data_IF_951995555216
#
_entry.id   IF_951995555216
#
_cell.length_a   1.000
_cell.length_b   1.000
_cell.length_c   1.000
_cell.angle_alpha   90.00
_cell.angle_beta   90.00
_cell.angle_gamma   90.00
#
_symmetry.space_group_name_H-M   'P 1'
#
loop_
_entity.id
_entity.type
_entity.pdbx_description
1 polymer ?
#
# COMPACT_ATOMS: atom_id res chain seq x y z
N UNK A 1 -9.47 17.23 6.74
CA UNK A 1 -8.64 17.00 5.32
C UNK A 1 -9.42 16.17 4.36
N UNK A 2 -9.31 16.70 3.00
CA UNK A 2 -9.80 16.10 1.95
C UNK A 2 -8.57 15.05 1.23
N UNK A 3 -8.89 13.61 1.02
CA UNK A 3 -8.14 12.74 0.72
C UNK A 3 -8.44 12.55 -1.16
N UNK A 4 -7.71 12.14 -1.69
CA UNK A 4 -7.84 11.96 -3.33
C UNK A 4 -9.32 11.40 -3.27
N UNK A 5 -10.36 11.29 -4.35
CA UNK A 5 -11.09 10.10 -4.53
C UNK A 5 -11.09 8.85 -4.39
N UNK A 6 -9.88 8.47 -5.05
CA UNK A 6 -9.76 6.89 -4.71
C UNK A 6 -9.56 6.71 -3.36
N UNK A 7 -8.71 7.34 -2.78
CA UNK A 7 -8.21 7.17 -1.23
C UNK A 7 -9.82 7.47 -0.45
N UNK A 8 -10.66 8.10 -0.50
CA UNK A 8 -12.04 8.49 -0.22
C UNK A 8 -13.01 7.54 -0.37
N UNK A 9 -12.72 7.03 -1.48
CA UNK A 9 -13.56 5.76 -1.82
C UNK A 9 -13.20 4.51 -1.25
N UNK A 10 -11.80 4.20 -1.24
CA UNK A 10 -11.27 3.17 0.40
C UNK A 10 -12.15 3.59 1.78
N UNK A 11 -11.61 4.48 2.08
CA UNK A 11 -12.10 4.85 3.70
C UNK A 11 -13.90 4.71 3.56
N UNK A 12 -14.61 5.20 2.82
CA UNK A 12 -15.71 5.03 2.52
C UNK A 12 -16.12 3.29 2.83
N UNK A 13 -15.81 2.81 1.60
CA UNK A 13 -16.33 1.19 1.25
C UNK A 13 -15.86 0.52 2.65
N UNK A 14 -15.18 0.48 3.58
CA UNK A 14 -14.23 -0.03 4.51
C UNK A 14 -15.32 0.55 6.38
N UNK A 15 -15.53 1.94 6.08
CA UNK A 15 -16.19 2.12 7.07
C UNK A 15 -17.91 1.61 6.97
N UNK A 16 -18.50 1.30 6.50
CA UNK A 16 -19.78 0.58 5.92
C UNK A 16 -19.24 -0.89 6.24
N UNK A 17 -18.33 -1.54 6.44
CA UNK A 17 -18.18 -2.38 7.10
C UNK A 17 -18.22 -2.91 8.35
N UNK A 18 -18.96 -3.39 9.62
CA UNK A 18 -19.20 -3.48 10.65
C UNK A 18 -18.48 -4.85 11.01
N UNK A 19 -18.41 -6.13 10.61
CA UNK A 19 -17.78 -6.82 10.67
C UNK A 19 -16.22 -7.16 10.36
N UNK A 20 -15.42 -7.48 11.34
CA UNK A 20 -14.05 -7.44 11.33
C UNK A 20 -13.48 -8.81 10.52
N UNK A 21 -13.89 -9.92 10.52
CA UNK A 21 -13.81 -11.19 9.11
C UNK A 21 -14.22 -10.17 7.70
N UNK A 22 -15.05 -9.48 7.95
CA UNK A 22 -15.99 -9.04 6.13
C UNK A 22 -14.94 -8.17 5.81
N UNK A 23 -14.11 -7.54 6.65
CA UNK A 23 -13.19 -6.58 6.74
C UNK A 23 -12.19 -7.02 5.97
N UNK A 24 -11.58 -8.29 6.71
CA UNK A 24 -10.25 -8.87 5.88
C UNK A 24 -10.60 -9.26 4.83
N UNK A 25 -11.66 -9.92 4.65
CA UNK A 25 -11.65 -10.67 3.33
C UNK A 25 -11.73 -9.54 2.16
N UNK A 26 -12.34 -8.27 2.58
CA UNK A 26 -12.44 -7.63 1.47
C UNK A 26 -10.91 -6.69 0.98
N UNK A 27 -10.55 -6.18 2.29
CA UNK A 27 -9.14 -6.55 2.47
C UNK A 27 -8.12 -7.26 1.07
N UNK A 28 -7.87 -8.51 1.45
CA UNK A 28 -7.81 -9.69 0.75
C UNK A 28 -7.76 -9.39 -0.66
N UNK A 29 -8.94 -8.85 -1.35
CA UNK A 29 -9.62 -8.93 -2.57
C UNK A 29 -8.69 -7.83 -3.09
N UNK A 30 -8.22 -6.74 -2.45
CA UNK A 30 -7.50 -5.45 -3.24
C UNK A 30 -5.91 -6.14 -3.34
N UNK A 31 -5.72 -7.38 -3.31
CA UNK A 31 -5.02 -8.44 -3.83
C UNK A 31 -4.94 -8.10 -5.36
N UNK A 32 -5.93 -8.06 -6.04
CA UNK A 32 -6.10 -7.88 -7.20
C UNK A 32 -5.40 -6.49 -7.82
N UNK A 33 -5.40 -5.93 -7.16
CA UNK A 33 -5.24 -4.54 -7.64
C UNK A 33 -3.73 -4.20 -7.63
N UNK A 34 -3.03 -5.49 -7.40
CA UNK A 34 -1.55 -5.43 -7.19
C UNK A 34 -0.63 -5.43 -9.30
N UNK A 35 0.11 -4.90 -9.20
CA UNK A 35 0.76 -5.08 -10.37
C UNK A 35 1.88 -6.12 -10.00
N UNK A 36 1.85 -7.03 -10.02
CA UNK A 36 2.76 -7.74 -9.73
C UNK A 36 4.25 -7.80 -10.06
N UNK A 37 5.14 -7.84 -9.32
CA UNK A 37 7.01 -7.58 -9.59
C UNK A 37 7.35 -9.37 -9.35
N UNK A 38 7.83 -9.48 -10.62
CA UNK A 38 8.55 -11.43 -10.99
C UNK A 38 9.59 -12.00 -9.61
N UNK A 39 9.13 -12.76 -9.47
CA UNK A 39 10.58 -13.12 -8.29
C UNK A 39 11.39 -12.94 -8.74
N UNK A 40 11.92 -12.99 -10.09
CA UNK A 40 13.12 -12.98 -10.79
C UNK A 40 13.83 -11.41 -10.39
N UNK A 41 13.08 -10.49 -10.09
CA UNK A 41 13.02 -9.04 -9.64
C UNK A 41 13.08 -9.16 -8.24
N UNK A 42 13.10 -9.75 -7.42
CA UNK A 42 12.93 -9.99 -6.16
C UNK A 42 14.68 -9.63 -5.48
N UNK A 43 15.11 -8.83 -4.43
CA UNK A 43 16.28 -8.41 -4.28
C UNK A 43 16.22 -7.62 -2.97
N UNK A 44 17.80 -7.34 -2.36
CA UNK A 44 17.88 -6.82 -1.27
C UNK A 44 16.80 -5.07 -1.13
N UNK A 45 17.18 -4.60 -2.28
CA UNK A 45 17.10 -3.21 -2.34
C UNK A 45 15.19 -3.37 -1.88
N UNK A 46 14.36 -4.37 -2.55
CA UNK A 46 13.14 -3.49 -2.58
C UNK A 46 12.19 -4.86 -2.11
N UNK A 47 13.58 -5.37 -1.01
CA UNK A 47 12.47 -6.44 0.43
C UNK A 47 12.24 -5.56 1.22
N UNK A 48 10.84 -5.71 1.49
CA UNK A 48 10.48 -4.56 2.88
C UNK A 48 10.84 -5.36 4.08
N UNK A 49 11.49 -4.51 4.88
CA UNK A 49 11.98 -4.92 6.37
C UNK A 49 10.59 -4.82 7.48
N UNK A 50 11.27 -5.82 8.46
CA UNK A 50 10.37 -5.51 9.34
C UNK A 50 9.00 -5.99 9.55
N UNK A 51 8.62 -7.02 8.46
CA UNK A 51 7.14 -7.81 8.08
C UNK A 51 7.44 -9.02 8.12
N UNK A 52 6.83 -9.99 9.05
CA UNK A 52 6.86 -11.23 9.37
C UNK A 52 6.77 -11.99 7.91
N UNK A 53 5.91 -11.75 6.72
CA UNK A 53 5.83 -11.95 5.54
C UNK A 53 6.78 -11.51 4.76
N UNK A 54 7.56 -12.37 3.50
CA UNK A 54 8.15 -12.03 2.69
C UNK A 54 7.30 -10.96 1.66
N UNK A 55 7.78 -9.81 1.99
CA UNK A 55 7.41 -8.53 0.95
C UNK A 55 8.10 -8.00 -0.17
N UNK A 56 7.82 -7.69 -1.02
CA UNK A 56 8.57 -6.84 -2.00
C UNK A 56 8.27 -5.69 -2.79
N UNK A 57 8.61 -4.51 -2.68
CA UNK A 57 8.25 -3.28 -3.50
C UNK A 57 9.07 -2.41 -4.44
N UNK A 58 8.74 -2.41 -5.77
CA UNK A 58 9.58 -1.23 -6.40
C UNK A 58 8.59 -0.19 -6.94
N UNK A 59 9.17 0.68 -7.24
CA UNK A 59 8.68 2.60 -7.59
C UNK A 59 9.63 2.76 -8.27
N UNK A 60 8.52 3.41 -9.20
CA UNK A 60 8.92 4.00 -10.78
C UNK A 60 8.30 5.37 -10.60
N UNK A 61 8.88 6.15 -11.86
CA UNK A 61 7.77 7.37 -12.31
C UNK A 61 8.56 7.31 -13.76
N UNK A 62 7.39 7.49 -14.30
CA UNK A 62 6.83 7.12 -15.38
C UNK A 62 5.77 8.57 -15.87
N UNK A 63 6.29 9.38 -17.35
CA UNK A 63 5.26 10.33 -17.14
C UNK A 63 5.04 11.33 -16.05
N UNK A 64 5.92 11.51 -15.48
CA UNK A 64 5.59 12.51 -13.95
C UNK A 64 4.65 11.66 -12.84
N UNK A 65 4.31 10.64 -13.38
CA UNK A 65 3.52 9.90 -12.41
C UNK A 65 3.97 8.82 -11.67
N UNK A 66 3.62 8.43 -10.53
CA UNK A 66 4.15 7.11 -9.84
C UNK A 66 3.40 5.75 -10.15
N UNK A 67 4.38 5.10 -10.23
CA UNK A 67 3.72 3.75 -10.34
C UNK A 67 4.87 2.69 -9.31
N UNK A 68 3.38 1.40 -8.54
CA UNK A 68 4.49 0.94 -8.14
C UNK A 68 4.57 -0.84 -8.49
N UNK A 69 5.32 -1.78 -8.37
CA UNK A 69 4.81 -3.36 -8.79
C UNK A 69 5.21 -3.67 -7.09
N UNK A 70 4.50 -4.53 -6.83
CA UNK A 70 4.58 -5.38 -5.51
C UNK A 70 4.24 -6.72 -5.48
N UNK A 71 4.95 -7.51 -4.40
CA UNK A 71 4.29 -9.10 -4.28
C UNK A 71 4.83 -9.12 -2.89
N UNK A 72 4.07 -10.14 -2.40
CA UNK A 72 4.55 -11.10 -0.93
C UNK A 72 3.95 -12.32 -1.01
N UNK A 73 4.18 -13.42 -0.11
CA UNK A 73 3.94 -14.36 -0.24
C UNK A 73 2.35 -14.64 1.25
N UNK A 74 1.98 -13.57 1.38
CA UNK A 74 0.87 -13.63 2.78
C UNK A 74 -0.50 -12.84 1.50
N UNK A 75 -2.08 -13.45 1.50
CA UNK A 75 -2.57 -12.56 0.84
C UNK A 75 -2.98 -11.80 1.48
N UNK A 76 -3.09 -11.23 2.74
CA UNK A 76 -3.02 -10.22 3.37
C UNK A 76 -2.11 -8.82 2.86
N UNK A 77 -1.10 -9.12 3.05
CA UNK A 77 0.03 -8.06 2.44
C UNK A 77 -0.21 -7.89 1.21
N UNK A 78 -0.71 -9.15 0.43
CA UNK A 78 -0.90 -8.48 -1.11
C UNK A 78 -2.13 -7.69 -1.29
N UNK A 79 -3.33 -7.98 -0.81
CA UNK A 79 -4.41 -6.57 -0.05
C UNK A 79 -3.69 -5.04 0.24
N UNK A 80 -2.94 -5.52 1.19
CA UNK A 80 -2.36 -3.85 1.71
C UNK A 80 -1.27 -3.53 0.91
N UNK A 81 -0.78 -4.13 -0.01
CA UNK A 81 0.06 -3.53 -1.25
C UNK A 81 -0.93 -3.20 -2.15
N UNK A 82 -2.29 -3.90 -2.64
CA UNK A 82 -3.25 -3.53 -3.37
C UNK A 82 -3.88 -1.89 -3.03
N UNK A 83 -3.81 -1.59 -1.69
CA UNK A 83 -4.79 -0.60 -1.09
C UNK A 83 -3.22 1.03 -1.16
N UNK A 84 -2.20 0.35 -1.16
CA UNK A 84 -1.27 1.02 -1.83
C UNK A 84 -0.77 1.97 -2.95
N UNK A 85 -1.51 0.53 -4.00
CA UNK A 85 -0.91 0.35 -5.25
C UNK A 85 -2.41 1.71 -6.19
N UNK A 86 -3.48 1.50 -5.26
CA UNK A 86 -4.70 2.38 -5.53
C UNK A 86 -3.99 4.24 -5.07
N UNK A 87 -3.66 3.92 -4.02
CA UNK A 87 -3.63 5.18 -3.02
C UNK A 87 -1.98 6.39 -4.30
N UNK A 88 -1.21 5.44 -4.74
CA UNK A 88 -0.18 6.02 -5.59
C UNK A 88 -0.25 6.04 -6.94
N UNK A 89 -0.57 5.07 -7.60
CA UNK A 89 -0.49 4.45 -9.24
C UNK A 89 -1.45 5.54 -9.78
N UNK A 90 -0.61 6.41 -10.66
CA UNK A 90 -1.25 7.82 -11.72
C UNK A 90 -0.80 8.93 -10.81
N UNK A 91 -0.83 9.05 -9.64
CA UNK A 91 -0.79 10.21 -8.92
C UNK A 91 0.87 10.91 -9.11
N UNK A 92 1.12 12.30 -8.96
CA UNK A 92 2.21 12.77 -9.00
C UNK A 92 3.09 12.60 -8.25
N UNK A 93 4.49 12.97 -7.96
CA UNK A 93 5.23 12.52 -7.06
C UNK A 93 4.92 13.26 -5.84
N UNK A 94 4.64 14.62 -6.39
CA UNK A 94 4.16 15.64 -5.08
C UNK A 94 2.89 14.93 -4.16
N UNK A 95 1.74 14.75 -5.02
CA UNK A 95 0.80 13.86 -4.27
C UNK A 95 0.73 13.07 -3.60
N UNK A 96 1.89 12.06 -3.52
CA UNK A 96 2.02 11.05 -3.37
C UNK A 96 3.06 11.24 -1.96
N UNK A 97 3.82 12.50 -1.74
CA UNK A 97 5.02 13.09 -0.63
C UNK A 97 4.05 13.34 -0.08
N UNK A 98 3.15 13.76 -0.62
CA UNK A 98 2.03 14.75 0.79
C UNK A 98 0.69 13.79 1.61
N UNK A 99 0.61 12.42 1.19
CA UNK A 99 -0.17 11.76 2.03
C UNK A 99 0.38 11.20 3.27
N UNK A 100 -0.04 11.01 3.92
CA UNK A 100 -0.20 10.40 5.43
C UNK A 100 -0.78 8.72 5.91
N UNK A 101 0.02 7.86 6.01
CA UNK A 101 -0.64 6.48 6.86
C UNK A 101 -2.31 6.71 7.38
N UNK A 102 -2.71 7.84 7.61
CA UNK A 102 -3.37 8.11 8.40
C UNK A 102 -5.04 7.61 7.82
N UNK A 103 -5.26 7.65 6.47
CA UNK A 103 -6.07 7.26 5.81
C UNK A 103 -6.20 5.94 6.01
N UNK A 104 -5.61 4.81 5.92
CA UNK A 104 -5.78 3.71 6.71
C UNK A 104 -6.32 3.37 8.20
N UNK A 105 -5.77 4.33 8.90
CA UNK A 105 -6.28 4.26 10.26
C UNK A 105 -8.12 5.18 9.94
N UNK A 106 -7.97 5.97 9.56
CA UNK A 106 -9.84 6.70 9.21
C UNK A 106 -10.69 5.40 8.17
N UNK A 107 -9.80 4.77 7.89
CA UNK A 107 -10.80 3.48 7.26
C UNK A 107 -10.84 2.10 7.88
N UNK A 108 -10.28 2.44 9.00
CA UNK A 108 -10.50 1.03 10.25
C UNK A 108 -9.38 -0.14 9.62
N UNK A 109 -9.18 0.17 8.46
CA UNK A 109 -7.67 -1.25 8.50
C UNK A 109 -6.81 -1.05 9.34
N UNK A 110 -6.32 -0.21 9.77
CA UNK A 110 -4.81 -0.71 10.64
C UNK A 110 -5.51 -1.36 12.00
N UNK A 111 -6.36 -1.01 12.98
CA UNK A 111 -7.22 -1.54 13.96
C UNK A 111 -7.34 -3.06 13.81
N UNK A 112 -7.68 -3.69 12.26
CA UNK A 112 -8.42 -4.80 12.00
C UNK A 112 -6.95 -5.71 11.87
N UNK A 113 -5.85 -5.27 12.00
CA UNK A 113 -4.67 -5.68 12.08
C UNK A 113 -4.15 -6.53 13.11
N UNK A 114 -3.14 -7.55 12.65
CA UNK A 114 -2.00 -7.55 13.85
C UNK A 114 -1.03 -6.41 14.07
N UNK A 115 -0.28 -6.11 15.36
CA UNK A 115 0.29 -5.52 15.27
C UNK A 115 1.82 -5.32 14.30
N UNK A 116 1.82 -6.22 13.91
CA UNK A 116 2.96 -6.66 13.06
C UNK A 116 2.80 -6.10 11.54
N UNK A 117 1.68 -6.72 11.38
CA UNK A 117 0.98 -6.21 9.96
C UNK A 117 0.76 -5.04 9.89
N UNK A 118 0.42 -4.37 10.67
CA UNK A 118 0.04 -2.74 10.55
C UNK A 118 1.56 -2.14 10.65
N UNK A 119 2.70 -2.42 11.29
CA UNK A 119 3.87 -2.00 11.66
C UNK A 119 4.18 -2.20 9.86
N UNK A 120 4.01 -3.45 9.21
CA UNK A 120 4.74 -3.68 7.83
C UNK A 120 3.94 -2.66 6.92
N UNK A 121 2.60 -2.18 6.95
CA UNK A 121 2.15 -1.63 6.32
C UNK A 121 2.78 -0.20 6.09
N UNK A 122 3.20 0.62 7.83
CA UNK A 122 3.78 2.00 7.73
C UNK A 122 5.01 1.57 7.00
N UNK A 123 5.68 0.50 7.16
CA UNK A 123 6.99 0.28 6.38
C UNK A 123 7.09 0.19 4.95
N UNK A 124 6.25 -0.35 4.74
CA UNK A 124 5.74 -0.20 2.90
C UNK A 124 5.42 0.93 2.61
N UNK A 125 4.50 1.65 2.93
CA UNK A 125 4.28 3.06 2.71
C UNK A 125 5.08 4.14 2.77
N UNK A 126 6.54 3.95 3.65
CA UNK A 126 7.77 4.38 3.78
C UNK A 126 8.84 4.26 3.11
N UNK A 127 8.69 3.12 2.29
CA UNK A 127 9.46 2.61 1.52
C UNK A 127 8.71 3.44 0.30
N UNK A 128 7.64 3.68 -0.03
CA UNK A 128 7.05 3.92 -1.51
C UNK A 128 7.63 5.40 -1.29
N UNK A 129 7.64 6.41 -0.36
CA UNK A 129 7.60 7.56 -0.45
C UNK A 129 9.30 7.85 -0.40
N UNK A 130 10.37 7.22 0.35
CA UNK A 130 11.47 7.22 0.29
C UNK A 130 11.60 6.98 -1.42
N UNK A 131 11.42 6.12 -2.00
CA UNK A 131 11.59 5.77 -3.64
C UNK A 131 11.28 7.12 -4.04
N UNK A 132 9.73 7.76 -3.96
CA UNK A 132 9.58 8.84 -4.87
C UNK A 132 10.77 10.03 -4.29
N UNK A 133 10.86 10.62 -3.46
CA UNK A 133 11.90 11.32 -3.02
C UNK A 133 13.38 11.09 -3.84
N UNK A 134 14.00 9.94 -3.68
CA UNK A 134 15.09 9.69 -4.13
C UNK A 134 14.98 9.69 -5.75
N UNK A 135 13.72 9.14 -6.66
CA UNK A 135 13.04 9.65 -7.77
C UNK A 135 13.71 11.25 -8.42
N UNK A 136 13.26 11.84 -7.46
CA UNK A 136 13.22 13.42 -8.26
C UNK A 136 14.43 14.40 -7.73
N UNK A 137 15.06 14.07 -6.62
CA UNK A 137 16.44 14.56 -6.37
C UNK A 137 17.05 14.67 -7.64
#
# INVERSE_FOLDING_TARGET
>A
MTWPASIQEIIEEFQEIDDQFERLEVLMDFSSEVDELPVEDWNESNLVRGCQSIAHIEVEIRDETVWMKAAADAKMVQGLQGILSIAVNGSTPQSVLELTPAFAEEAGILVTLTPSRSNGFRTMFDMVQNSVKEAIQ
#
